data_IF_031365881630
#
_entry.id   IF_031365881630
#
_cell.length_a   1.000
_cell.length_b   1.000
_cell.length_c   1.000
_cell.angle_alpha   90.00
_cell.angle_beta   90.00
_cell.angle_gamma   90.00
#
_symmetry.space_group_name_H-M   'P 1'
#
loop_
_entity.id
_entity.type
_entity.pdbx_description
1 polymer ?
#
# COMPACT_ATOMS: atom_id res chain seq x y z
N UNK A 1 -6.88 18.93 -5.87
CA UNK A 1 -7.05 17.63 -5.70
C UNK A 1 -5.92 17.44 -6.54
N UNK A 2 -5.26 16.47 -6.18
CA UNK A 2 -4.22 15.49 -7.13
C UNK A 2 -4.70 15.17 -8.63
N UNK A 3 -4.17 15.48 -9.45
CA UNK A 3 -4.12 15.15 -10.95
C UNK A 3 -3.46 13.63 -11.07
N UNK A 4 -4.63 12.74 -11.07
CA UNK A 4 -4.11 11.44 -10.68
C UNK A 4 -4.18 10.47 -12.14
N UNK A 5 -3.45 10.37 -12.79
CA UNK A 5 -3.21 9.96 -14.41
C UNK A 5 -3.56 7.99 -13.13
N UNK A 6 -4.61 8.10 -14.12
CA UNK A 6 -4.94 6.13 -13.73
C UNK A 6 -4.68 5.57 -15.18
N UNK A 7 -4.29 4.47 -14.96
CA UNK A 7 -3.82 4.03 -16.58
C UNK A 7 -4.82 2.21 -16.42
N UNK A 8 -4.75 1.90 -17.69
CA UNK A 8 -5.28 -0.11 -17.85
C UNK A 8 -4.09 -0.95 -17.32
N UNK A 9 -4.58 -1.73 -16.54
CA UNK A 9 -3.21 -3.02 -16.81
C UNK A 9 -2.50 -3.34 -18.27
N UNK A 10 -2.96 -3.36 -19.06
CA UNK A 10 -2.37 -3.27 -20.34
C UNK A 10 -1.09 -2.30 -20.43
N UNK A 11 -1.18 -1.30 -19.90
CA UNK A 11 -0.26 0.03 -20.19
C UNK A 11 0.61 -0.26 -19.07
N UNK A 12 1.62 -1.42 -19.73
CA UNK A 12 2.91 -1.55 -18.05
C UNK A 12 3.24 -1.21 -18.35
N UNK A 13 4.40 -0.52 -19.73
CA UNK A 13 5.15 0.52 -19.84
C UNK A 13 5.09 2.12 -19.09
N UNK A 14 3.68 2.43 -19.50
CA UNK A 14 3.35 4.06 -19.15
C UNK A 14 3.02 3.65 -17.30
N UNK A 15 2.67 2.53 -16.69
CA UNK A 15 2.47 2.41 -15.47
C UNK A 15 4.15 2.54 -14.73
N UNK A 16 4.61 1.95 -15.42
CA UNK A 16 6.46 2.26 -14.97
C UNK A 16 7.30 3.59 -15.03
N UNK A 17 6.80 3.87 -16.09
CA UNK A 17 7.19 5.59 -16.45
C UNK A 17 6.28 6.70 -15.32
N UNK A 18 5.05 6.39 -15.11
CA UNK A 18 4.82 7.47 -14.26
C UNK A 18 5.11 7.15 -12.61
N UNK A 19 5.02 5.46 -12.16
CA UNK A 19 5.85 4.99 -11.17
C UNK A 19 7.15 5.93 -10.98
N UNK A 20 7.73 5.61 -12.18
CA UNK A 20 9.37 6.27 -11.65
C UNK A 20 9.18 7.55 -11.49
N UNK A 21 8.58 8.55 -12.34
CA UNK A 21 8.66 10.04 -12.14
C UNK A 21 7.64 10.28 -10.95
N UNK A 22 6.61 9.98 -10.85
CA UNK A 22 5.65 10.23 -9.15
C UNK A 22 6.23 9.66 -7.82
N UNK A 23 6.64 8.39 -8.31
CA UNK A 23 6.57 7.43 -6.67
C UNK A 23 5.59 6.82 -6.84
N UNK A 24 4.73 6.71 -7.64
CA UNK A 24 3.31 5.69 -7.44
C UNK A 24 2.26 6.40 -8.79
N UNK A 25 1.63 5.37 -9.24
CA UNK A 25 0.99 4.85 -10.04
C UNK A 25 -0.51 4.79 -9.78
N UNK A 26 -1.81 4.79 -10.37
CA UNK A 26 -3.23 4.23 -10.44
C UNK A 26 -3.00 3.09 -11.19
N UNK A 27 -3.63 2.44 -11.55
CA UNK A 27 -4.20 1.29 -12.17
C UNK A 27 -5.74 0.57 -11.79
N UNK A 28 -6.56 1.18 -13.39
CA UNK A 28 -7.79 0.58 -12.99
C UNK A 28 -7.62 -1.54 -13.28
N UNK A 29 -9.68 -1.34 -12.40
CA UNK A 29 -9.74 -2.80 -13.17
C UNK A 29 -8.74 -3.76 -12.40
N UNK A 30 -8.09 -3.47 -11.81
CA UNK A 30 -7.37 -4.86 -10.96
C UNK A 30 -7.98 -5.64 -10.39
N UNK A 31 -8.99 -6.45 -10.22
CA UNK A 31 -9.79 -7.44 -10.15
C UNK A 31 -11.23 -7.80 -10.88
N UNK A 32 -10.81 -9.11 -11.16
CA UNK A 32 -12.57 -9.52 -11.48
C UNK A 32 -13.75 -8.93 -10.20
N UNK A 33 -14.64 -9.29 -10.88
CA UNK A 33 -15.25 -8.61 -9.85
C UNK A 33 -15.92 -10.11 -8.31
N UNK A 34 -15.39 -11.16 -8.75
CA UNK A 34 -15.62 -11.84 -7.61
C UNK A 34 -14.21 -11.84 -7.46
N UNK A 35 -13.50 -12.02 -7.24
CA UNK A 35 -12.08 -11.38 -6.51
C UNK A 35 -12.51 -9.90 -5.58
N UNK A 36 -13.05 -9.19 -6.45
CA UNK A 36 -13.26 -7.75 -5.56
C UNK A 36 -14.05 -8.52 -4.27
N UNK A 37 -15.63 -8.91 -4.24
CA UNK A 37 -16.49 -9.01 -3.48
C UNK A 37 -15.71 -9.96 -2.13
N UNK A 38 -15.25 -10.73 -2.84
CA UNK A 38 -14.23 -11.41 -1.68
C UNK A 38 -13.64 -11.16 -0.67
N UNK A 39 -12.35 -10.42 -1.31
CA UNK A 39 -11.77 -9.47 -0.48
C UNK A 39 -12.45 -7.91 0.45
N UNK A 40 -13.42 -7.89 -0.38
CA UNK A 40 -14.24 -6.46 0.22
C UNK A 40 -14.97 -6.79 1.83
N UNK A 41 -15.28 -8.33 1.52
CA UNK A 41 -16.04 -9.22 2.80
C UNK A 41 -15.35 -9.11 3.93
N UNK A 42 -14.14 -9.86 3.55
CA UNK A 42 -13.28 -9.94 4.19
C UNK A 42 -12.75 -9.15 5.30
N UNK A 43 -12.42 -7.81 4.58
CA UNK A 43 -12.13 -6.63 5.18
C UNK A 43 -13.02 -6.01 5.77
N UNK A 44 -14.37 -5.91 5.22
CA UNK A 44 -15.79 -6.06 6.47
C UNK A 44 -15.68 -6.55 7.30
N UNK A 45 -15.74 -8.33 7.25
CA UNK A 45 -15.62 -8.87 8.57
C UNK A 45 -14.52 -8.59 9.80
N UNK A 46 -12.89 -8.21 9.05
CA UNK A 46 -12.03 -8.05 10.10
C UNK A 46 -11.96 -6.16 10.78
N UNK A 47 -12.94 -5.48 10.10
CA UNK A 47 -13.41 -4.50 10.74
C UNK A 47 -14.16 -4.36 11.47
N UNK A 48 -15.26 -5.12 11.36
CA UNK A 48 -15.95 -5.03 12.78
C UNK A 48 -15.33 -6.08 13.90
N UNK A 49 -14.55 -7.22 13.51
CA UNK A 49 -13.72 -7.41 14.43
C UNK A 49 -12.99 -6.75 15.17
N UNK A 50 -12.12 -5.96 14.84
CA UNK A 50 -11.40 -5.06 14.81
C UNK A 50 -11.86 -3.55 15.40
N UNK A 51 -12.81 -3.40 15.32
CA UNK A 51 -13.67 -2.14 15.75
C UNK A 51 -14.35 -2.53 17.36
N UNK A 52 -14.76 -3.69 17.41
CA UNK A 52 -15.83 -4.21 18.66
C UNK A 52 -14.29 -4.85 19.47
N UNK A 53 -13.54 -4.85 19.63
CA UNK A 53 -12.21 -4.80 20.09
C UNK A 53 -11.12 -3.81 20.58
N UNK A 54 -11.09 -2.61 19.33
CA UNK A 54 -10.26 -2.00 20.39
C UNK A 54 -11.34 -0.44 19.94
N UNK A 55 -11.42 0.87 20.66
CA UNK A 55 -11.80 2.09 20.55
C UNK A 55 -11.25 3.02 19.52
N UNK A 56 -12.26 3.82 19.40
CA UNK A 56 -11.64 4.57 18.30
C UNK A 56 -10.38 5.58 18.87
N UNK A 57 -10.43 6.19 20.08
CA UNK A 57 -8.89 6.49 20.27
C UNK A 57 -7.99 5.67 21.16
N UNK A 58 -8.07 4.38 20.97
CA UNK A 58 -7.29 3.80 20.76
C UNK A 58 -6.26 2.67 19.38
N UNK A 59 -7.19 3.56 18.41
CA UNK A 59 -6.72 2.63 16.90
C UNK A 59 -5.42 3.21 16.65
N UNK A 60 -4.85 2.30 16.05
CA UNK A 60 -3.15 1.94 15.97
C UNK A 60 -2.59 2.97 14.89
N UNK A 61 -3.25 3.63 14.32
CA UNK A 61 -2.95 4.59 13.37
C UNK A 61 -3.69 6.36 13.45
N UNK A 62 -3.75 6.65 14.77
CA UNK A 62 -4.67 7.84 14.91
C UNK A 62 -5.99 7.56 15.66
N UNK A 63 -6.89 8.76 16.05
CA UNK A 63 -8.43 8.66 16.10
C UNK A 63 -9.28 8.38 15.21
N UNK A 64 -9.88 7.18 15.24
CA UNK A 64 -10.61 6.12 13.94
C UNK A 64 -9.96 6.03 13.11
N UNK A 65 -8.38 5.48 12.82
CA UNK A 65 -7.99 5.43 11.94
C UNK A 65 -7.20 3.95 12.23
N UNK A 66 -7.27 2.79 11.41
CA UNK A 66 -6.98 1.74 11.47
C UNK A 66 -5.62 0.77 10.84
N UNK A 67 -5.00 0.15 11.31
CA UNK A 67 -3.98 -0.77 10.36
C UNK A 67 -4.81 -1.88 10.37
N UNK A 68 -4.93 -3.17 9.52
CA UNK A 68 -5.52 -4.07 9.67
C UNK A 68 -4.23 -5.42 10.44
N UNK A 69 -2.72 -4.71 9.76
CA UNK A 69 -1.56 -5.73 10.44
C UNK A 69 -1.65 -6.36 9.54
N UNK A 70 -0.69 -7.87 9.48
CA UNK A 70 -0.66 -8.62 8.66
C UNK A 70 -2.25 -9.73 8.63
N UNK A 71 -2.78 -9.75 7.13
CA UNK A 71 -3.87 -10.37 7.02
C UNK A 71 -3.27 -11.93 6.06
N UNK A 72 -2.14 -12.52 6.22
CA UNK A 72 -1.88 -13.28 5.52
C UNK A 72 -2.64 -14.73 6.04
N UNK A 73 -3.16 -14.73 7.12
CA UNK A 73 -3.96 -15.83 7.43
C UNK A 73 -4.99 -15.91 7.49
N UNK A 74 -5.56 -15.31 6.18
CA UNK A 74 -7.01 -14.94 5.33
C UNK A 74 -6.43 -15.54 4.01
N UNK A 75 -6.81 -16.37 3.08
CA UNK A 75 -6.69 -16.66 1.98
C UNK A 75 -7.28 -15.46 0.88
N UNK A 76 -8.23 -14.69 1.51
CA UNK A 76 -8.55 -13.23 0.13
C UNK A 76 -7.65 -12.49 0.25
N UNK A 77 -6.84 -12.15 1.46
CA UNK A 77 -6.02 -11.30 1.47
C UNK A 77 -4.14 -12.35 0.56
N UNK A 78 -3.95 -13.44 0.45
CA UNK A 78 -3.00 -14.08 0.10
C UNK A 78 -3.56 -13.80 -1.66
N UNK A 79 -4.39 -13.81 -1.83
CA UNK A 79 -4.68 -13.67 -3.60
C UNK A 79 -4.44 -12.40 -3.71
N UNK A 80 -3.88 -11.23 -3.12
CA UNK A 80 -3.60 -10.12 -3.62
C UNK A 80 -1.79 -10.57 -3.81
N UNK A 81 -1.55 -11.22 -3.49
CA UNK A 81 0.26 -10.80 -4.08
C UNK A 81 0.45 -11.78 -5.29
N UNK A 82 -0.32 -12.21 -6.29
CA UNK A 82 -0.67 -12.57 -7.85
C UNK A 82 -1.44 -12.13 -8.68
N UNK A 83 -2.16 -11.10 -8.53
CA UNK A 83 -2.86 -10.43 -9.24
C UNK A 83 -2.17 -9.95 -10.94
N UNK A 84 -3.01 -11.27 -11.41
CA UNK A 84 -2.41 -10.68 -13.43
C UNK A 84 -2.08 -9.68 -13.65
N UNK A 85 -3.11 -8.78 -13.08
CA UNK A 85 -3.54 -7.47 -13.48
C UNK A 85 -2.06 -6.71 -13.33
N UNK A 86 -1.73 -6.81 -12.30
CA UNK A 86 -0.52 -6.21 -11.12
C UNK A 86 0.70 -6.51 -11.80
N UNK A 87 1.17 -8.14 -11.34
CA UNK A 87 2.25 -8.51 -11.17
C UNK A 87 2.94 -7.85 -12.47
N UNK A 88 2.63 -8.21 -13.96
CA UNK A 88 3.25 -7.43 -15.13
C UNK A 88 4.15 -6.27 -14.63
N UNK A 89 3.21 -4.98 -14.30
CA UNK A 89 3.51 -4.07 -14.13
C UNK A 89 4.71 -3.55 -12.49
N UNK A 90 4.72 -4.60 -12.04
CA UNK A 90 5.69 -4.72 -10.71
C UNK A 90 7.07 -5.70 -10.98
N UNK A 91 6.96 -6.38 -11.90
CA UNK A 91 8.14 -7.05 -13.02
C UNK A 91 8.56 -5.79 -13.65
N UNK A 92 8.08 -4.70 -14.24
CA UNK A 92 8.82 -4.03 -14.98
C UNK A 92 9.13 -3.14 -14.30
N UNK A 93 8.70 -2.63 -13.01
CA UNK A 93 9.46 -1.40 -12.73
C UNK A 93 10.30 -1.69 -11.43
N UNK A 94 10.53 -3.35 -11.21
CA UNK A 94 11.72 -3.75 -10.39
C UNK A 94 12.70 -4.58 -11.86
N UNK A 95 12.28 -4.49 -13.13
CA UNK A 95 12.99 -4.87 -14.20
C UNK A 95 13.47 -6.47 -13.52
N UNK A 96 12.75 -6.90 -13.21
CA UNK A 96 13.21 -8.12 -12.82
C UNK A 96 11.68 -9.09 -12.37
N UNK A 97 11.95 -10.55 -12.53
CA UNK A 97 10.63 -11.29 -11.96
C UNK A 97 11.22 -11.89 -10.66
N UNK A 98 12.26 -11.43 -9.85
CA UNK A 98 13.00 -11.87 -8.87
C UNK A 98 12.35 -11.18 -7.48
N UNK A 99 11.56 -10.74 -7.29
CA UNK A 99 11.13 -9.86 -6.16
C UNK A 99 10.08 -10.80 -5.35
N UNK A 100 9.65 -10.42 -4.16
CA UNK A 100 9.19 -11.57 -2.91
C UNK A 100 7.96 -10.43 -2.48
N UNK A 101 7.10 -11.54 -2.20
CA UNK A 101 6.10 -10.75 -0.92
C UNK A 101 6.11 -10.36 0.02
N UNK A 102 5.97 -9.32 0.90
CA UNK A 102 6.32 -8.67 2.01
C UNK A 102 4.72 -9.27 3.11
N UNK A 103 3.84 -9.97 2.03
CA UNK A 103 2.82 -9.92 2.80
C UNK A 103 1.68 -9.76 2.85
N UNK A 104 0.29 -9.47 2.97
CA UNK A 104 -1.03 -8.15 2.70
C UNK A 104 -1.28 -8.00 4.62
N UNK A 105 -2.34 -6.80 4.18
CA UNK A 105 -2.51 -5.91 5.39
C UNK A 105 -3.34 -4.57 4.61
N UNK A 106 -3.17 -3.36 5.57
CA UNK A 106 -3.95 -2.49 4.95
C UNK A 106 -4.39 -1.75 5.89
N UNK A 107 -5.00 -0.28 5.54
CA UNK A 107 -5.63 0.43 6.59
C UNK A 107 -7.20 0.74 6.19
N UNK A 108 -7.46 1.08 7.25
CA UNK A 108 -9.09 2.06 7.33
C UNK A 108 -9.50 2.92 7.99
N UNK A 109 -10.29 3.88 7.59
CA UNK A 109 -10.62 5.12 8.38
C UNK A 109 -12.59 5.09 8.79
N UNK A 110 -13.02 5.01 9.86
CA UNK A 110 -14.18 5.34 10.35
C UNK A 110 -14.36 6.47 10.39
N UNK A 111 -15.63 7.25 10.18
CA UNK A 111 -15.86 8.77 10.22
C UNK A 111 -15.69 8.89 11.50
N UNK A 112 -15.19 10.53 11.26
CA UNK A 112 -14.54 11.34 12.26
C UNK A 112 -12.83 11.24 12.37
N UNK A 113 -12.29 10.31 11.34
CA UNK A 113 -10.92 10.49 11.50
C UNK A 113 -10.02 11.58 11.03
N UNK A 114 -8.53 11.79 11.67
CA UNK A 114 -8.55 12.88 11.51
C UNK A 114 -7.34 13.00 9.97
N UNK A 115 -6.87 13.75 10.21
CA UNK A 115 -5.68 14.63 8.88
C UNK A 115 -4.26 13.68 9.30
N UNK A 116 -3.58 12.64 8.49
CA UNK A 116 -2.48 12.01 9.37
C UNK A 116 -1.86 13.47 8.83
N UNK A 117 -0.12 13.74 9.71
CA UNK A 117 0.70 14.03 8.71
C UNK A 117 1.68 13.14 7.59
N UNK A 118 1.91 13.93 6.48
CA UNK A 118 2.95 13.37 5.31
C UNK A 118 4.15 11.94 6.38
N UNK A 119 4.31 11.31 5.88
CA UNK A 119 5.16 10.38 5.94
C UNK A 119 5.25 9.59 5.14
N UNK A 120 6.75 8.89 5.41
CA UNK A 120 7.67 7.58 4.62
C UNK A 120 7.37 6.24 4.79
N UNK A 121 6.90 5.38 4.65
CA UNK A 121 6.95 4.07 5.44
C UNK A 121 8.68 3.41 5.66
N UNK A 122 9.22 4.01 4.76
CA UNK A 122 10.83 3.49 4.74
C UNK A 122 11.53 4.89 5.08
N UNK A 123 12.05 4.72 6.47
CA UNK A 123 12.80 5.77 6.43
C UNK A 123 14.33 5.74 6.12
N UNK A 124 15.78 6.53 5.86
CA UNK A 124 16.91 6.51 5.32
C UNK A 124 17.73 4.98 6.49
N UNK A 125 17.53 4.16 6.26
CA UNK A 125 18.23 2.78 6.49
C UNK A 125 19.65 3.07 6.45
N UNK A 126 20.13 3.54 5.74
CA UNK A 126 21.55 3.64 5.14
C UNK A 126 22.00 4.53 5.72
N UNK A 127 23.52 4.48 6.61
CA UNK A 127 24.41 4.75 7.19
C UNK A 127 25.60 5.06 6.30
N UNK A 128 25.73 5.48 5.35
CA UNK A 128 27.01 6.06 5.06
C UNK A 128 27.09 7.20 5.52
N UNK A 129 28.86 6.49 6.49
CA UNK A 129 29.18 7.79 7.26
C UNK A 129 29.84 8.85 6.68
N UNK A 130 29.82 9.56 4.87
CA UNK A 130 30.73 9.80 4.70
C UNK A 130 29.32 11.03 3.27
N UNK A 131 28.23 10.64 4.06
CA UNK A 131 26.65 11.06 3.77
C UNK A 131 26.84 11.38 1.94
N UNK A 132 27.09 10.69 1.19
CA UNK A 132 27.57 10.80 -0.04
C UNK A 132 25.77 9.72 -1.00
N UNK A 133 25.47 8.67 -0.04
CA UNK A 133 24.64 8.06 -0.30
C UNK A 133 23.51 8.09 0.77
N UNK A 134 22.29 7.90 0.64
CA UNK A 134 20.89 7.77 1.22
C UNK A 134 20.06 6.71 0.32
N UNK A 135 19.30 6.19 0.94
CA UNK A 135 18.27 5.27 0.26
C UNK A 135 17.69 5.77 -0.65
N UNK A 136 17.23 7.03 -0.57
CA UNK A 136 16.91 7.76 -1.93
C UNK A 136 17.42 7.87 -2.77
N UNK A 137 18.55 7.50 -3.15
CA UNK A 137 19.78 7.41 -3.93
C UNK A 137 19.32 5.65 -5.07
N UNK A 138 19.22 5.01 -3.93
CA UNK A 138 19.24 3.61 -4.50
C UNK A 138 17.56 3.55 -5.30
N UNK A 139 17.46 2.03 -5.91
CA UNK A 139 16.22 1.62 -7.01
C UNK A 139 15.76 1.40 -6.27
N UNK A 140 14.39 1.63 -6.45
CA UNK A 140 13.10 1.16 -5.46
C UNK A 140 13.14 -0.08 -4.72
N UNK A 141 13.34 0.30 -3.51
CA UNK A 141 13.39 -1.22 -2.48
C UNK A 141 12.04 -2.10 -2.13
N UNK A 142 11.17 -1.09 -1.83
CA UNK A 142 9.81 -1.93 -1.13
C UNK A 142 8.85 -1.22 -2.03
N UNK A 143 7.74 -1.77 -3.15
CA UNK A 143 6.75 -1.24 -3.33
C UNK A 143 5.33 -1.98 -2.63
N UNK A 144 4.46 -0.98 -1.56
CA UNK A 144 2.68 -0.97 -1.31
C UNK A 144 2.03 -0.67 -2.53
N UNK A 145 1.08 -2.04 -2.81
CA UNK A 145 0.06 -1.91 -3.56
C UNK A 145 -1.32 -1.76 -2.68
N UNK A 146 -2.02 -0.66 -2.77
CA UNK A 146 -2.90 -0.41 -2.49
C UNK A 146 -4.21 -0.75 -3.19
N UNK A 147 -5.25 -1.23 -2.50
CA UNK A 147 -6.69 -1.86 -3.33
C UNK A 147 -7.90 -1.05 -2.18
N UNK A 148 -8.32 0.25 -3.08
CA UNK A 148 -9.65 0.68 -2.55
C UNK A 148 -10.66 -0.25 -2.51
N UNK A 149 -11.60 -0.55 -1.41
CA UNK A 149 -12.60 -1.44 -1.56
C UNK A 149 -14.02 -0.11 -1.98
N UNK A 150 -13.75 0.78 -1.75
CA UNK A 150 -14.78 1.54 -2.29
C UNK A 150 -14.37 2.62 -3.02
N UNK A 151 -15.02 3.57 -3.52
CA UNK A 151 -14.32 4.51 -4.31
C UNK A 151 -13.93 5.65 -3.56
N UNK A 152 -12.62 6.40 -3.67
CA UNK A 152 -11.84 6.91 -2.81
C UNK A 152 -12.16 8.49 -3.60
N UNK A 153 -12.31 9.08 -1.72
CA UNK A 153 -13.47 10.50 -2.36
C UNK A 153 -12.33 11.50 -1.04
N UNK A 154 -12.64 12.57 -1.65
CA UNK A 154 -11.99 13.51 -0.66
C UNK A 154 -12.73 13.62 0.72
N UNK A 155 -14.31 13.25 0.83
CA UNK A 155 -14.99 13.28 1.62
C UNK A 155 -14.49 12.05 2.72
N UNK A 156 -14.44 11.07 2.05
CA UNK A 156 -14.22 9.51 2.82
C UNK A 156 -12.98 9.53 3.40
N UNK A 157 -12.15 10.78 3.15
CA UNK A 157 -10.74 10.32 3.64
C UNK A 157 -9.50 9.82 2.74
N UNK A 158 -9.71 9.64 1.37
CA UNK A 158 -8.84 9.42 0.87
C UNK A 158 -7.00 9.60 1.35
N UNK A 159 -6.37 8.87 0.15
CA UNK A 159 -4.43 8.86 0.66
C UNK A 159 -4.33 10.24 -0.31
N UNK A 160 -3.60 10.90 0.27
CA UNK A 160 -2.81 11.98 -0.02
C UNK A 160 -1.81 11.70 -0.46
N UNK A 161 -0.67 12.03 -1.34
CA UNK A 161 0.47 11.61 -2.19
C UNK A 161 1.38 13.08 -2.58
N UNK A 162 2.25 13.04 -2.39
CA UNK A 162 3.23 13.93 -3.11
C UNK A 162 4.36 13.71 -3.99
N UNK A 163 4.17 14.10 -5.40
CA UNK A 163 4.63 13.77 -6.51
C UNK A 163 5.88 13.87 -6.07
N UNK A 164 7.17 12.62 -6.96
CA UNK A 164 8.36 12.65 -6.82
C UNK A 164 9.12 12.79 -5.64
N UNK A 165 8.39 12.56 -4.18
CA UNK A 165 9.27 12.70 -3.40
C UNK A 165 9.89 11.64 -2.34
N UNK A 166 9.64 10.22 -3.23
CA UNK A 166 10.47 9.00 -3.21
C UNK A 166 11.78 9.29 -3.52
N UNK A 167 12.68 9.81 -3.94
CA UNK A 167 13.85 10.37 -4.28
C UNK A 167 13.92 12.03 -3.56
N UNK A 168 13.12 12.15 -2.67
CA UNK A 168 13.42 13.60 -1.85
C UNK A 168 14.31 13.44 -1.10
N UNK A 169 15.35 14.02 -0.57
CA UNK A 169 16.36 14.78 0.34
C UNK A 169 15.88 15.26 1.31
N UNK A 170 15.22 16.35 1.02
CA UNK A 170 14.32 17.07 1.89
C UNK A 170 13.17 16.44 3.25
N UNK A 171 13.39 17.39 4.45
CA UNK A 171 12.59 16.74 5.57
C UNK A 171 11.32 16.72 5.03
N UNK A 172 10.63 15.71 5.55
CA UNK A 172 9.11 15.80 5.51
C UNK A 172 8.74 17.16 6.25
N UNK A 173 7.99 18.10 5.98
CA UNK A 173 7.39 18.71 6.44
C UNK A 173 5.77 18.93 7.88
N UNK A 174 6.18 19.13 8.91
CA UNK A 174 5.41 18.99 10.05
C UNK A 174 4.10 19.52 9.47
N UNK A 175 2.52 19.09 9.87
CA UNK A 175 1.69 19.21 9.20
C UNK A 175 1.26 20.42 9.54
N UNK A 176 1.68 21.36 10.36
CA UNK A 176 1.21 23.12 10.61
C UNK A 176 2.01 23.49 9.59
N UNK A 177 3.22 23.22 9.07
CA UNK A 177 3.51 23.89 8.28
C UNK A 177 3.61 23.21 6.67
N UNK A 178 2.81 22.18 6.23
CA UNK A 178 2.58 22.09 5.45
C UNK A 178 1.69 23.22 4.33
N UNK A 179 2.15 23.77 2.99
CA UNK A 179 1.29 24.21 2.16
C UNK A 179 -0.09 23.84 1.90
N UNK A 180 -0.91 24.12 1.63
CA UNK A 180 -2.69 24.06 1.33
C UNK A 180 -2.49 23.02 -0.01
N UNK A 181 -1.24 23.28 -0.69
CA UNK A 181 -0.99 22.24 -1.60
C UNK A 181 -0.86 20.86 -1.75
N UNK A 182 -0.32 20.85 -0.60
CA UNK A 182 0.03 19.56 -0.02
C UNK A 182 -0.99 18.72 0.77
N UNK A 183 -1.63 19.36 1.17
CA UNK A 183 -3.08 18.63 1.95
C UNK A 183 -4.05 18.71 1.04
N UNK A 184 -4.10 19.15 0.57
CA UNK A 184 -5.36 18.90 -1.02
C UNK A 184 -4.25 18.52 -2.10
N UNK A 185 -3.74 17.65 -1.98
CA UNK A 185 -2.95 16.52 -2.99
C UNK A 185 -3.56 15.39 -2.86
N UNK A 186 -5.14 15.29 -2.99
CA UNK A 186 -5.58 13.65 -2.80
C UNK A 186 -6.14 12.75 -3.56
N UNK A 187 -5.49 11.62 -3.47
CA UNK A 187 -5.81 10.91 -4.95
C UNK A 187 -6.58 10.07 -5.15
N UNK A 188 -7.73 10.32 -5.41
CA UNK A 188 -9.71 10.18 -5.54
C UNK A 188 -9.34 8.59 -6.29
N UNK A 189 -9.45 7.83 -6.16
CA UNK A 189 -9.25 6.73 -7.28
C UNK A 189 -10.85 5.76 -7.09
N UNK A 190 -11.57 5.13 -8.10
CA UNK A 190 -12.64 4.00 -8.00
C UNK A 190 -11.97 2.90 -6.87
N UNK A 191 -13.15 2.18 -6.74
CA UNK A 191 -13.07 0.54 -5.93
C UNK A 191 -12.51 0.03 -7.26
N UNK A 192 -12.03 -1.08 -6.95
CA UNK A 192 -10.96 -1.94 -7.88
C UNK A 192 -10.03 -1.81 -8.36
N UNK A 193 -9.70 0.06 -8.28
CA UNK A 193 -8.66 0.20 -8.54
C UNK A 193 -7.24 -0.83 -7.98
N UNK A 194 -5.77 -0.09 -7.92
CA UNK A 194 -4.58 -0.31 -7.19
C UNK A 194 -3.83 1.27 -7.65
N UNK A 195 -3.69 1.32 -6.30
CA UNK A 195 -2.43 2.43 -6.13
C UNK A 195 -1.06 1.64 -5.80
N UNK A 196 -0.31 1.67 -6.77
CA UNK A 196 1.25 0.92 -6.77
C UNK A 196 1.79 2.31 -6.34
N UNK A 197 2.67 1.92 -5.31
CA UNK A 197 3.69 2.99 -4.45
C UNK A 197 4.86 2.41 -4.01
N UNK A 198 6.35 3.53 -3.86
CA UNK A 198 6.98 3.43 -3.36
C UNK A 198 7.19 3.82 -2.49
N UNK A 199 7.45 2.92 -0.96
CA UNK A 199 7.14 3.56 0.41
C UNK A 199 7.80 4.82 0.62
N UNK A 200 8.86 5.18 -0.17
CA UNK A 200 9.56 6.46 0.40
C UNK A 200 8.64 7.90 0.09
N UNK A 201 7.87 7.24 -0.90
CA UNK A 201 7.05 8.38 -1.51
C UNK A 201 6.05 9.02 0.09
N UNK A 202 6.04 10.40 -0.10
CA UNK A 202 5.65 10.82 0.82
C UNK A 202 3.75 11.00 0.79
N UNK A 203 3.43 10.46 1.71
CA UNK A 203 1.93 10.40 1.82
C UNK A 203 0.97 10.50 3.34
N UNK A 204 -0.13 10.45 3.47
CA UNK A 204 -0.93 10.34 4.71
C UNK A 204 -2.33 10.13 4.64
N UNK A 205 -3.15 9.91 5.05
CA UNK A 205 -4.87 9.57 5.14
C UNK A 205 -4.92 11.12 5.18
N UNK A 206 -6.31 11.38 4.36
CA UNK A 206 -7.20 12.76 4.83
C UNK A 206 -8.32 12.45 5.57
N UNK A 207 -8.76 13.54 6.34
CA UNK A 207 -9.84 13.18 7.53
C UNK A 207 -11.27 12.35 6.68
N UNK A 208 -11.59 12.27 7.15
CA UNK A 208 -13.50 11.56 6.93
C UNK A 208 -14.08 11.65 7.37
N UNK A 209 -14.91 13.00 6.80
CA UNK A 209 -16.19 13.57 6.97
C UNK A 209 -17.47 12.89 6.37
N UNK A 210 -17.26 11.49 5.98
CA UNK A 210 -18.28 10.93 5.06
C UNK A 210 -18.70 10.38 6.33
N UNK A 211 -19.99 9.84 6.15
CA UNK A 211 -20.31 8.57 6.50
C UNK A 211 -19.59 6.58 6.22
N UNK A 212 -19.05 6.60 5.35
CA UNK A 212 -18.54 5.71 5.25
C UNK A 212 -17.16 5.24 5.90
N UNK A 213 -17.31 3.92 5.74
CA UNK A 213 -15.96 3.11 6.35
C UNK A 213 -14.92 3.48 5.42
N UNK A 214 -13.91 4.29 5.08
CA UNK A 214 -12.75 3.99 3.96
C UNK A 214 -11.57 2.94 4.17
N UNK A 215 -12.11 1.40 3.35
CA UNK A 215 -11.13 0.26 3.50
C UNK A 215 -10.55 0.81 2.52
N UNK A 216 -9.17 -0.11 2.73
CA UNK A 216 -7.84 0.37 1.65
C UNK A 216 -6.93 -1.33 2.04
N UNK A 217 -7.82 -2.33 1.38
CA UNK A 217 -6.53 -3.96 1.76
C UNK A 217 -5.40 -3.75 0.63
N UNK A 218 -4.41 -4.21 1.37
CA UNK A 218 -2.53 -3.91 0.65
C UNK A 218 -2.13 -5.49 0.36
N UNK A 219 -0.97 -5.28 -0.50
CA UNK A 219 0.23 -6.58 -0.62
C UNK A 219 1.63 -5.23 -0.72
N UNK A 220 2.61 -6.16 -0.49
CA UNK A 220 3.49 -5.52 -0.85
C UNK A 220 4.69 -6.51 -1.64
N UNK A 221 5.91 -5.89 -2.23
CA UNK A 221 6.89 -6.51 -2.75
C UNK A 221 7.87 -5.66 -2.60
N UNK A 222 8.87 -6.70 -1.95
CA UNK A 222 10.47 -6.19 -1.90
C UNK A 222 11.63 -6.81 -3.34
N UNK A 223 12.25 -5.53 -3.46
CA UNK A 223 12.80 -5.60 -4.72
C UNK A 223 14.00 -7.04 -4.43
N UNK A 224 14.69 -7.24 -5.73
CA UNK A 224 15.21 -8.85 -4.82
C UNK A 224 16.62 -8.37 -4.94
N UNK A 225 17.06 -6.91 -4.60
CA UNK A 225 18.25 -6.84 -3.49
C UNK A 225 17.86 -6.20 -2.08
N UNK A 226 16.76 -6.25 -1.67
CA UNK A 226 16.33 -5.95 -1.07
C UNK A 226 15.47 -6.49 0.44
N UNK A 227 15.69 -6.91 1.51
CA UNK A 227 14.80 -7.58 2.90
C UNK A 227 15.11 -6.52 3.72
N UNK A 228 13.20 -6.50 4.30
CA UNK A 228 12.86 -5.81 5.64
C UNK A 228 13.70 -6.72 7.18
N UNK A 229 14.63 -6.31 7.84
CA UNK A 229 15.05 -7.26 9.24
C UNK A 229 13.35 -7.48 9.83
N UNK A 230 13.64 -8.42 10.24
CA UNK A 230 12.59 -8.62 11.73
C UNK A 230 11.53 -9.43 11.06
N UNK A 231 11.20 -9.94 9.47
CA UNK A 231 10.70 -10.76 8.59
C UNK A 231 10.51 -11.78 9.26
N UNK A 232 9.57 -12.40 10.51
CA UNK A 232 8.84 -13.72 10.45
C UNK A 232 7.90 -14.10 9.87
N UNK A 233 7.94 -15.39 9.31
CA UNK A 233 7.04 -15.75 8.39
C UNK A 233 5.37 -15.95 9.72
N UNK A 234 4.56 -15.32 9.08
CA UNK A 234 3.28 -15.56 9.75
C UNK A 234 1.98 -15.86 8.83
N UNK A 235 2.71 -16.56 7.68
CA UNK A 235 1.49 -17.71 7.19
C UNK A 235 1.49 -18.60 7.61
N UNK A 236 0.12 -19.07 7.76
CA UNK A 236 -0.50 -20.42 8.14
C UNK A 236 0.26 -21.17 6.88
N UNK A 237 1.06 -22.41 6.77
CA UNK A 237 1.39 -23.62 5.94
C UNK A 237 -0.09 -24.14 5.33
N UNK A 238 -1.14 -24.14 5.83
CA UNK A 238 -2.64 -24.70 5.13
C UNK A 238 -2.72 -23.49 4.07
N UNK A 239 -2.74 -22.14 4.22
CA UNK A 239 -3.21 -21.45 3.44
C UNK A 239 -2.18 -21.66 1.89
N UNK A 240 -0.46 -21.44 2.48
CA UNK A 240 0.17 -21.73 1.48
C UNK A 240 0.04 -22.57 0.47
N UNK A 241 0.04 -23.77 1.13
CA UNK A 241 -0.44 -25.23 0.06
C UNK A 241 -1.31 -24.49 -0.69
N UNK A 242 -2.19 -24.16 -0.76
CA UNK A 242 -3.63 -23.79 -1.68
C UNK A 242 -3.45 -22.74 -2.72
N UNK A 243 -2.37 -21.86 -2.43
CA UNK A 243 -1.66 -21.03 -3.37
C UNK A 243 -1.16 -21.62 -5.14
N UNK A 244 -1.23 -20.69 -5.87
CA UNK A 244 -0.37 -20.62 -7.25
C UNK A 244 0.52 -21.02 -6.93
N UNK A 245 1.32 -21.76 -7.97
CA UNK A 245 2.89 -21.34 -8.04
C UNK A 245 3.68 -20.32 -8.18
N UNK A 246 3.14 -19.40 -8.85
CA UNK A 246 3.68 -17.97 -8.71
C UNK A 246 3.77 -17.29 -7.20
N UNK A 247 2.71 -17.13 -6.44
CA UNK A 247 1.81 -16.91 -5.71
C UNK A 247 2.83 -17.51 -4.23
N UNK A 248 3.42 -18.83 -4.33
CA UNK A 248 4.33 -19.80 -3.73
C UNK A 248 5.56 -19.17 -3.63
N UNK A 249 5.94 -18.99 -5.19
CA UNK A 249 7.47 -18.40 -5.15
C UNK A 249 7.52 -16.58 -4.35
N UNK A 250 6.30 -16.00 -4.88
CA UNK A 250 6.39 -15.03 -4.05
C UNK A 250 6.35 -14.67 -2.33
N UNK A 251 5.88 -15.95 -2.19
CA UNK A 251 5.35 -15.85 -0.25
C UNK A 251 6.43 -17.12 0.58
N UNK A 252 7.50 -17.48 -0.47
CA UNK A 252 7.90 -18.88 0.80
C UNK A 252 8.92 -18.10 1.72
N UNK A 253 9.06 -16.97 1.65
CA UNK A 253 9.82 -16.49 3.33
C UNK A 253 8.82 -15.62 3.97
N UNK A 254 7.47 -15.72 3.70
CA UNK A 254 6.49 -15.04 4.81
C UNK A 254 5.87 -16.00 5.40
N UNK A 255 6.34 -18.01 4.95
CA UNK A 255 5.42 -18.74 5.27
C UNK A 255 6.15 -19.73 6.76
N UNK A 256 5.09 -19.98 7.59
CA UNK A 256 5.84 -20.50 9.12
C UNK A 256 6.47 -21.58 8.43
N UNK A 257 7.59 -21.83 9.46
CA UNK A 257 8.58 -22.86 9.81
C UNK A 257 7.59 -23.60 11.07
N UNK A 258 7.14 -25.06 9.90
CA UNK A 258 6.85 -26.00 11.43
C UNK A 258 7.54 -26.16 12.35
#
# INVERSE_FOLDING_TARGET
>A
MLDLEIVSPAQIEQAAILFHRDGFVAVENAFTDDQFESIKDAAHRVVKEQTEAISLEKANRGYARYSFGSQVHHPEWCRLCDLPTILPIIEKIFDSDKFISSGGGGDYSLPGAKIQHLHADMPDHLRDPQQRVTVMDLPTPFIVVNFPMIDFTKENGATRFIKGTHRSRHPIPKLEAEPEWMKNSIACAPAKSAIIRDVRCWHGGTENTSKDIRIMASTGYYAPWFRRPGMDGDMPRAIYDTMSPRAKELCRHIVCLD
#
